data_IF_144201997079
#
_entry.id   IF_144201997079
#
_cell.length_a   1.000
_cell.length_b   1.000
_cell.length_c   1.000
_cell.angle_alpha   90.00
_cell.angle_beta   90.00
_cell.angle_gamma   90.00
#
_symmetry.space_group_name_H-M   'P 1'
#
loop_
_entity.id
_entity.type
_entity.pdbx_description
1 polymer ?
#
# COMPACT_ATOMS: atom_id res chain seq x y z
N UNK A 1 -19.93 8.83 0.65
CA UNK A 1 -18.45 8.42 0.37
C UNK A 1 -18.18 10.21 -0.15
N UNK A 2 -17.14 10.62 0.77
CA UNK A 2 -16.83 11.79 0.81
C UNK A 2 -15.15 11.97 -0.49
N UNK A 3 -16.27 12.34 -1.77
CA UNK A 3 -15.09 12.32 -2.97
C UNK A 3 -14.07 13.88 -2.68
N UNK A 4 -12.83 13.74 -1.92
CA UNK A 4 -11.88 15.13 -1.87
C UNK A 4 -11.68 14.88 -3.01
N UNK A 5 -10.88 16.06 -3.01
CA UNK A 5 -10.54 16.86 -4.80
C UNK A 5 -9.34 15.93 -4.40
N UNK A 6 -8.45 15.99 -5.49
CA UNK A 6 -6.70 15.42 -5.45
C UNK A 6 -6.11 16.71 -5.04
N UNK A 7 -4.90 16.45 -4.10
CA UNK A 7 -3.99 17.18 -3.85
C UNK A 7 -3.56 17.89 -4.99
N UNK A 8 -3.55 18.98 -4.31
CA UNK A 8 -2.70 20.60 -4.83
C UNK A 8 -1.40 19.88 -5.10
N UNK A 9 -0.63 20.61 -6.66
CA UNK A 9 0.49 20.35 -6.58
C UNK A 9 1.54 20.75 -5.68
N UNK A 10 1.40 21.60 -4.34
CA UNK A 10 1.65 22.09 -3.60
C UNK A 10 2.26 20.99 -2.75
N UNK A 11 1.12 20.46 -2.28
CA UNK A 11 1.02 19.62 -1.05
C UNK A 11 1.35 17.95 -1.57
N UNK A 12 1.54 17.78 -2.96
CA UNK A 12 2.01 16.32 -3.65
C UNK A 12 3.62 16.43 -3.74
N UNK A 13 3.73 17.75 -3.82
CA UNK A 13 5.41 17.95 -3.90
C UNK A 13 6.40 18.09 -2.74
N UNK A 14 5.36 18.70 -1.53
CA UNK A 14 6.05 18.19 -0.15
C UNK A 14 5.80 16.71 0.55
N UNK A 15 4.56 16.44 -0.11
CA UNK A 15 4.98 14.98 0.43
C UNK A 15 5.98 14.08 -0.03
N UNK A 16 6.32 14.23 -1.77
CA UNK A 16 7.42 13.61 -2.41
C UNK A 16 8.62 13.97 -1.63
N UNK A 17 8.90 15.24 -1.62
CA UNK A 17 10.39 15.73 -0.83
C UNK A 17 10.25 15.19 0.83
N UNK A 18 9.24 14.98 1.36
CA UNK A 18 9.38 14.30 2.61
C UNK A 18 9.82 12.81 2.72
N UNK A 19 9.12 12.24 1.99
CA UNK A 19 9.22 10.78 1.61
C UNK A 19 10.16 10.57 1.11
N UNK A 20 11.11 11.19 -0.01
CA UNK A 20 12.94 11.22 -0.21
C UNK A 20 13.75 11.25 0.98
N UNK A 21 13.57 12.20 1.60
CA UNK A 21 14.42 12.95 2.54
C UNK A 21 14.27 11.15 3.82
N UNK A 22 12.96 10.45 3.83
CA UNK A 22 13.19 9.39 4.52
C UNK A 22 13.66 8.38 3.74
N UNK A 23 13.46 8.10 2.36
CA UNK A 23 14.69 6.98 1.69
C UNK A 23 16.12 7.46 1.72
N UNK A 24 16.71 8.64 1.42
CA UNK A 24 17.97 8.74 2.20
C UNK A 24 18.70 8.34 3.39
N UNK A 25 17.62 8.61 4.20
CA UNK A 25 18.55 8.01 5.67
C UNK A 25 18.95 6.00 5.38
N UNK A 26 18.72 5.74 3.99
CA UNK A 26 18.85 4.16 4.18
C UNK A 26 20.26 4.10 3.91
N UNK A 27 21.22 2.59 3.80
CA UNK A 27 22.54 2.86 3.80
C UNK A 27 22.62 3.04 2.13
N UNK A 28 24.13 3.91 1.57
CA UNK A 28 24.38 4.25 0.77
C UNK A 28 24.41 2.64 -0.26
N UNK A 29 24.42 3.12 -1.46
CA UNK A 29 24.57 2.09 -2.81
C UNK A 29 23.40 0.91 -2.93
N UNK A 30 22.68 1.77 -2.68
CA UNK A 30 21.42 0.42 -3.55
C UNK A 30 20.64 0.96 -5.00
N UNK A 31 20.96 0.30 -5.72
CA UNK A 31 20.20 0.95 -7.05
C UNK A 31 18.82 1.19 -7.03
N UNK A 32 18.19 0.08 -6.14
CA UNK A 32 16.75 -0.19 -6.51
C UNK A 32 16.31 0.46 -4.77
N UNK A 33 15.10 0.80 -4.31
CA UNK A 33 14.88 0.78 -2.92
C UNK A 33 13.20 0.73 -3.13
N UNK A 34 13.19 -0.65 -1.87
CA UNK A 34 11.78 -1.44 -1.93
C UNK A 34 11.07 -0.82 -0.85
N UNK A 35 9.91 -0.45 -0.55
CA UNK A 35 9.09 0.49 0.49
C UNK A 35 7.98 -1.35 0.60
N UNK A 36 8.01 -1.67 1.66
CA UNK A 36 7.50 -2.85 1.79
C UNK A 36 6.05 -2.53 2.87
N UNK A 37 5.62 -0.98 3.09
CA UNK A 37 4.28 -1.60 4.05
C UNK A 37 3.30 -2.05 3.45
N UNK A 38 3.03 -2.58 4.39
CA UNK A 38 1.00 -3.49 4.23
C UNK A 38 -0.19 -2.64 3.66
N UNK A 39 0.10 -1.40 4.50
CA UNK A 39 -0.96 -0.41 3.84
C UNK A 39 -0.94 0.20 2.33
N UNK A 40 0.72 0.32 1.59
CA UNK A 40 0.61 1.08 0.32
C UNK A 40 -0.65 0.63 -0.54
N UNK A 41 -1.68 -0.34 -0.50
CA UNK A 41 -2.44 -0.71 -1.23
C UNK A 41 -3.91 0.61 -1.13
N UNK A 42 -3.70 1.29 0.00
CA UNK A 42 -4.64 2.10 0.26
C UNK A 42 -4.36 3.72 -0.31
N UNK A 43 -3.12 3.70 -0.96
CA UNK A 43 -2.40 4.48 -1.55
C UNK A 43 -1.98 4.61 -2.70
N UNK A 44 -1.93 3.41 -3.08
CA UNK A 44 -1.01 3.69 -4.53
C UNK A 44 -1.62 5.05 -5.45
N UNK A 45 -3.15 5.12 -5.40
CA UNK A 45 -2.95 6.95 -6.30
C UNK A 45 -2.09 7.91 -6.12
N UNK A 46 -2.43 8.35 -4.78
CA UNK A 46 -1.11 9.26 -4.29
C UNK A 46 0.29 8.50 -4.44
N UNK A 47 0.80 7.75 -4.00
CA UNK A 47 1.87 6.78 -4.32
C UNK A 47 2.82 7.20 -6.19
N UNK A 48 1.32 7.25 -7.17
CA UNK A 48 1.82 6.99 -8.33
C UNK A 48 1.60 8.45 -8.74
N UNK A 49 0.91 9.45 -8.19
CA UNK A 49 1.05 11.10 -8.58
C UNK A 49 2.62 11.03 -7.92
N UNK A 50 3.20 10.96 -6.81
CA UNK A 50 4.12 11.27 -6.00
C UNK A 50 5.23 10.87 -7.06
N UNK A 51 5.10 9.52 -7.23
CA UNK A 51 6.12 8.64 -8.20
C UNK A 51 5.96 8.25 -9.24
N UNK A 52 5.53 8.88 -10.33
CA UNK A 52 4.95 7.71 -11.73
C UNK A 52 5.94 7.08 -12.50
N UNK A 53 7.27 6.90 -11.82
CA UNK A 53 8.08 5.90 -12.26
C UNK A 53 8.36 4.26 -11.53
N UNK A 54 7.08 4.99 -10.05
CA UNK A 54 7.31 3.46 -9.28
C UNK A 54 7.13 1.91 -9.73
N UNK A 55 7.30 1.09 -9.73
CA UNK A 55 6.51 -0.18 -9.55
C UNK A 55 6.15 -0.26 -8.70
N UNK A 56 4.98 -1.10 -8.44
CA UNK A 56 3.72 -1.41 -7.75
C UNK A 56 4.17 -3.04 -7.79
N UNK A 57 4.67 -3.88 -6.77
CA UNK A 57 4.78 -5.30 -6.83
C UNK A 57 4.04 -5.99 -6.36
N UNK A 58 3.16 -6.54 -6.33
CA UNK A 58 1.63 -7.18 -6.00
C UNK A 58 2.00 -9.13 -5.75
N UNK A 59 2.19 -9.20 -4.24
CA UNK A 59 2.51 -10.90 -3.90
C UNK A 59 1.37 -11.10 -3.72
N UNK A 60 0.54 -12.41 -4.03
CA UNK A 60 -0.19 -13.44 -3.52
C UNK A 60 0.12 -14.77 -2.86
N UNK A 61 -0.69 -15.17 -1.77
CA UNK A 61 -0.46 -16.00 -1.37
C UNK A 61 -1.92 -16.73 -1.21
N UNK A 62 -2.25 -18.39 -0.54
CA UNK A 62 -3.74 -18.43 -0.50
C UNK A 62 -4.17 -17.75 0.62
N UNK A 63 -5.49 -17.52 0.46
CA UNK A 63 -6.20 -16.59 1.78
C UNK A 63 -6.17 -17.04 3.03
N UNK A 64 -6.42 -18.24 2.71
CA UNK A 64 -5.96 -19.43 4.24
C UNK A 64 -5.36 -19.19 4.73
N UNK A 65 -3.92 -19.35 4.26
CA UNK A 65 -2.78 -19.01 5.18
C UNK A 65 -2.32 -17.48 5.29
N UNK A 66 -2.75 -16.42 4.77
CA UNK A 66 -3.08 -15.09 5.07
C UNK A 66 -3.49 -14.95 6.42
N UNK A 67 -4.85 -15.50 6.15
CA UNK A 67 -5.75 -14.91 7.48
C UNK A 67 -5.17 -15.62 8.47
N UNK A 68 -4.65 -17.07 8.37
CA UNK A 68 -4.06 -17.32 9.74
C UNK A 68 -2.72 -16.62 10.43
N UNK A 69 -1.60 -16.44 9.47
CA UNK A 69 -0.68 -15.75 9.61
C UNK A 69 -1.19 -14.53 9.77
N UNK A 70 -2.34 -14.04 9.99
CA UNK A 70 -2.17 -12.66 10.57
C UNK A 70 -3.05 -13.03 12.04
N UNK A 71 -4.06 -13.68 11.72
CA UNK A 71 -4.49 -14.21 13.16
C UNK A 71 -3.75 -14.43 14.49
N UNK A 72 -2.55 -14.92 14.26
CA UNK A 72 -1.51 -15.57 15.35
C UNK A 72 -0.53 -14.25 15.42
N UNK A 73 -0.34 -13.70 14.05
CA UNK A 73 0.61 -12.95 14.23
C UNK A 73 0.56 -11.31 15.49
N UNK A 74 -0.55 -11.69 16.20
CA UNK A 74 -0.71 -10.41 16.70
C UNK A 74 -0.52 -8.97 16.58
N UNK A 75 -0.85 -8.34 15.44
CA UNK A 75 -0.58 -7.07 15.31
C UNK A 75 -1.15 -6.04 16.43
N UNK A 76 -0.34 -4.63 16.37
CA UNK A 76 -1.01 -3.74 17.37
C UNK A 76 -2.02 -3.16 16.98
N UNK A 77 -2.83 -2.40 18.14
CA UNK A 77 -4.53 -1.87 18.12
C UNK A 77 -4.62 -1.56 16.36
N UNK A 78 -3.82 -0.51 15.95
CA UNK A 78 -4.34 -0.84 14.46
C UNK A 78 -5.00 -1.56 13.26
N UNK A 79 -4.73 -2.79 13.78
CA UNK A 79 -5.30 -3.76 12.82
C UNK A 79 -5.95 -5.02 13.59
N UNK A 80 -6.79 -4.21 14.50
CA UNK A 80 -8.30 -5.11 15.11
C UNK A 80 -8.97 -6.08 14.25
N UNK A 81 -9.09 -5.96 12.86
CA UNK A 81 -9.65 -6.92 11.97
C UNK A 81 -8.84 -8.80 12.09
N UNK A 82 -7.71 -8.00 12.71
CA UNK A 82 -6.58 -9.53 12.49
C UNK A 82 -7.19 -10.57 13.64
N UNK A 83 -7.96 -10.02 14.73
CA UNK A 83 -8.50 -10.48 15.79
C UNK A 83 -9.26 -11.24 15.65
N UNK A 84 -10.45 -11.52 14.87
CA UNK A 84 -11.45 -12.36 14.35
C UNK A 84 -11.09 -13.13 13.04
N UNK A 85 -11.50 -14.28 12.92
CA UNK A 85 -11.47 -14.41 11.59
C UNK A 85 -12.33 -14.09 10.32
N UNK A 86 -13.46 -14.25 11.00
CA UNK A 86 -14.45 -13.55 9.75
C UNK A 86 -14.15 -11.89 9.69
N UNK A 87 -13.85 -11.04 10.22
CA UNK A 87 -13.16 -9.84 10.11
C UNK A 87 -12.10 -10.17 8.62
N UNK A 88 -11.03 -10.88 9.42
CA UNK A 88 -10.02 -11.43 8.34
C UNK A 88 -10.52 -11.58 7.04
N UNK A 89 -11.38 -12.91 6.88
CA UNK A 89 -11.91 -12.93 5.39
C UNK A 89 -12.71 -11.69 4.93
N UNK A 90 -13.41 -10.74 5.51
CA UNK A 90 -14.11 -9.74 5.05
C UNK A 90 -12.97 -8.81 4.51
N UNK A 91 -11.58 -8.27 5.31
CA UNK A 91 -10.43 -7.50 4.96
C UNK A 91 -10.05 -7.94 3.84
N UNK A 92 -9.99 -9.53 3.44
CA UNK A 92 -8.99 -9.84 2.74
C UNK A 92 -9.95 -10.01 1.15
N UNK A 93 -11.42 -9.86 1.18
CA UNK A 93 -12.21 -9.94 0.36
C UNK A 93 -11.98 -7.93 -0.18
N UNK A 94 -12.07 -7.42 0.45
CA UNK A 94 -12.07 -5.90 -0.10
C UNK A 94 -10.54 -5.39 -0.15
N UNK A 95 -9.52 -5.73 0.64
CA UNK A 95 -8.21 -5.48 -0.15
C UNK A 95 -8.39 -6.07 -1.25
N UNK A 96 -8.29 -6.99 -1.82
CA UNK A 96 -8.26 -7.69 -2.73
C UNK A 96 -9.28 -6.90 -4.04
N UNK A 97 -10.64 -6.15 -3.79
CA UNK A 97 -11.17 -5.32 -4.36
C UNK A 97 -10.58 -3.97 -4.92
N UNK A 98 -9.86 -3.26 -3.59
CA UNK A 98 -9.59 -2.46 -4.03
C UNK A 98 -8.07 -2.57 -4.95
N UNK A 99 -7.25 -3.76 -4.57
CA UNK A 99 -6.19 -3.71 -5.72
C UNK A 99 -6.61 -3.90 -6.97
N UNK A 100 -7.54 -4.78 -7.33
CA UNK A 100 -7.96 -5.17 -8.30
C UNK A 100 -8.57 -3.81 -9.21
N UNK A 101 -9.27 -2.27 -8.47
CA UNK A 101 -9.25 -1.33 -8.89
C UNK A 101 -7.92 -0.65 -9.17
N UNK A 102 -6.87 -1.04 -8.32
CA UNK A 102 -5.92 -0.16 -8.49
C UNK A 102 -4.95 -0.74 -10.12
N UNK A 103 -5.30 -1.77 -10.30
CA UNK A 103 -4.81 -2.43 -11.29
C UNK A 103 -5.45 -2.34 -12.95
N UNK A 104 -6.86 -1.47 -12.60
CA UNK A 104 -7.43 -1.31 -13.75
C UNK A 104 -7.15 -0.21 -14.42
N UNK A 105 -7.22 1.21 -13.24
CA UNK A 105 -6.91 2.26 -13.28
C UNK A 105 -5.40 2.63 -13.36
N UNK A 106 -4.40 2.47 -13.14
CA UNK A 106 -2.76 2.32 -13.31
C UNK A 106 -2.89 1.97 -14.65
N UNK A 107 -1.23 2.55 -14.77
CA UNK A 107 -0.58 2.37 -16.35
C UNK A 107 0.11 1.23 -16.51
N UNK A 108 0.01 -0.17 -17.07
CA UNK A 108 0.40 -1.21 -16.64
C UNK A 108 1.39 -1.54 -16.50
N UNK A 109 2.45 -1.03 -16.88
CA UNK A 109 4.00 -0.62 -16.66
C UNK A 109 4.07 -0.61 -15.28
N UNK A 110 3.32 0.00 -14.54
CA UNK A 110 3.03 0.27 -12.84
C UNK A 110 2.59 -0.81 -11.80
N UNK A 111 2.27 -1.52 -12.66
CA UNK A 111 1.12 -2.04 -12.04
C UNK A 111 1.32 -3.97 -12.56
#
# INVERSE_FOLDING_TARGET
MLRQAPPDAALLGRLTREYLKILERQPAAAERVVDKSTYNSDHLGIIHLAFPNARILYLRRDPLDVCLSCYFQQFATAANFTLDLADLAHYYREHHRVVAHWRAVLPREAF
#
